data_IF_322214922743
#
_entry.id   IF_322214922743
#
_cell.length_a   1.000
_cell.length_b   1.000
_cell.length_c   1.000
_cell.angle_alpha   90.00
_cell.angle_beta   90.00
_cell.angle_gamma   90.00
#
_symmetry.space_group_name_H-M   'P 1'
#
loop_
_entity.id
_entity.type
_entity.pdbx_description
1 polymer ?
#
# COMPACT_ATOMS: atom_id res chain seq x y z
N UNK A 1 -39.40 -24.92 -1.51
CA UNK A 1 -38.78 -23.22 -1.55
C UNK A 1 -37.59 -23.92 -1.03
N UNK A 2 -36.31 -24.09 -1.86
CA UNK A 2 -35.03 -24.21 -1.34
C UNK A 2 -34.21 -22.98 -1.06
N UNK A 3 -34.10 -22.64 0.42
CA UNK A 3 -33.21 -21.20 0.82
C UNK A 3 -32.11 -21.14 -0.25
N UNK A 4 -32.50 -19.68 -0.71
CA UNK A 4 -30.55 -19.53 -1.39
C UNK A 4 -29.92 -19.45 -0.28
N UNK A 5 -29.22 -20.25 -0.67
CA UNK A 5 -27.33 -20.68 -0.06
C UNK A 5 -26.69 -19.63 -0.63
N UNK A 6 -27.02 -18.34 0.50
CA UNK A 6 -26.15 -17.28 -0.01
C UNK A 6 -24.87 -17.54 0.34
N UNK A 7 -23.96 -18.61 -0.36
CA UNK A 7 -22.60 -18.61 -0.79
C UNK A 7 -21.98 -17.28 -0.68
N UNK A 8 -21.76 -16.76 0.67
CA UNK A 8 -20.81 -16.22 1.61
C UNK A 8 -19.48 -16.25 1.25
N UNK A 9 -18.99 -16.28 -0.16
CA UNK A 9 -17.77 -16.63 -0.37
C UNK A 9 -16.56 -15.50 0.07
N UNK A 10 -16.67 -15.20 1.57
CA UNK A 10 -16.18 -14.33 2.40
C UNK A 10 -14.39 -14.88 2.07
N UNK A 11 -13.37 -14.25 1.90
CA UNK A 11 -12.35 -14.86 2.15
C UNK A 11 -11.99 -15.12 4.02
N UNK A 12 -11.10 -15.94 3.61
CA UNK A 12 -10.33 -16.21 5.33
C UNK A 12 -10.44 -14.61 6.36
N UNK A 13 -10.86 -14.52 7.48
CA UNK A 13 -11.06 -13.46 8.48
C UNK A 13 -9.56 -13.07 8.57
N UNK A 14 -8.56 -13.50 8.55
CA UNK A 14 -6.87 -13.96 8.66
C UNK A 14 -6.17 -12.62 7.55
N UNK A 15 -7.51 -12.83 5.92
CA UNK A 15 -6.68 -11.54 4.94
C UNK A 15 -7.35 -10.28 4.93
N UNK A 16 -8.59 -9.94 6.08
CA UNK A 16 -9.11 -8.59 6.43
C UNK A 16 -8.22 -8.23 7.20
N UNK A 17 -7.47 -9.31 8.42
CA UNK A 17 -6.60 -8.81 9.20
C UNK A 17 -5.38 -8.13 8.51
N UNK A 18 -4.56 -8.94 7.62
CA UNK A 18 -3.35 -8.93 7.31
C UNK A 18 -3.65 -7.36 6.43
N UNK A 19 -4.94 -7.26 5.60
CA UNK A 19 -5.01 -6.00 4.57
C UNK A 19 -5.08 -4.58 5.59
N UNK A 20 -5.81 -4.84 6.66
CA UNK A 20 -5.93 -3.57 7.84
C UNK A 20 -4.42 -3.47 8.57
N UNK A 21 -4.12 -4.41 8.73
CA UNK A 21 -2.56 -4.10 9.31
C UNK A 21 -1.83 -3.08 8.67
N UNK A 22 -1.39 -3.54 7.16
CA UNK A 22 -0.98 -3.43 6.08
C UNK A 22 -1.27 -2.13 5.32
N UNK A 23 -2.39 -1.69 5.68
CA UNK A 23 -3.57 -0.27 5.22
C UNK A 23 -2.91 0.88 6.51
N UNK A 24 -2.82 0.33 7.84
CA UNK A 24 -2.38 1.11 8.83
C UNK A 24 -1.34 1.82 8.51
N UNK A 25 -0.13 0.59 8.56
CA UNK A 25 1.47 0.99 8.42
C UNK A 25 2.20 1.89 7.10
N UNK A 26 0.66 1.36 6.07
CA UNK A 26 1.15 2.02 4.60
C UNK A 26 0.96 4.14 5.17
N UNK A 27 -0.54 3.82 5.28
CA UNK A 27 -1.20 5.46 5.45
C UNK A 27 -0.29 6.18 6.25
N UNK A 28 0.66 5.32 7.45
CA UNK A 28 0.94 5.94 8.49
C UNK A 28 2.10 6.39 8.04
N UNK A 29 3.04 5.65 7.30
CA UNK A 29 4.48 5.95 7.16
C UNK A 29 4.96 5.93 5.75
N UNK A 30 3.69 5.69 4.45
CA UNK A 30 4.35 5.80 3.27
C UNK A 30 3.42 6.69 2.27
N UNK A 31 1.81 6.92 2.82
CA UNK A 31 0.89 7.47 2.06
C UNK A 31 1.25 8.82 2.10
N UNK A 32 1.87 9.14 2.94
CA UNK A 32 2.08 10.52 3.54
C UNK A 32 2.21 11.99 2.80
N UNK A 33 1.75 12.74 2.51
CA UNK A 33 1.81 14.10 1.65
C UNK A 33 3.85 13.95 1.90
N UNK A 34 4.53 14.09 3.19
CA UNK A 34 5.58 14.46 3.39
C UNK A 34 6.52 13.26 3.11
N UNK A 35 6.26 12.26 2.94
CA UNK A 35 6.90 11.18 2.42
C UNK A 35 6.99 11.62 0.96
N UNK A 36 5.65 11.21 0.03
CA UNK A 36 5.96 11.72 -1.45
C UNK A 36 6.52 12.67 -1.90
N UNK A 37 6.10 13.90 -1.01
CA UNK A 37 6.85 15.19 -1.68
C UNK A 37 8.50 15.22 -1.49
N UNK A 38 9.02 14.09 -1.15
CA UNK A 38 10.42 14.15 -0.31
C UNK A 38 11.13 13.82 -1.66
N UNK A 39 10.31 13.35 -3.17
CA UNK A 39 10.65 12.45 -4.43
C UNK A 39 10.52 13.50 -5.44
N UNK A 40 12.13 13.98 -6.30
CA UNK A 40 11.13 14.96 -7.46
C UNK A 40 10.36 14.01 -8.36
N UNK A 41 10.54 12.95 -8.65
CA UNK A 41 10.04 11.94 -9.20
C UNK A 41 8.83 10.57 -8.44
N UNK A 42 7.84 10.62 -9.21
CA UNK A 42 7.43 9.22 -8.71
C UNK A 42 7.24 8.00 -8.26
N UNK A 43 7.57 7.67 -7.24
CA UNK A 43 8.63 6.33 -7.13
C UNK A 43 7.97 5.02 -7.92
N UNK A 44 6.18 5.33 -8.65
CA UNK A 44 5.92 3.95 -9.24
C UNK A 44 4.91 5.11 -10.42
N UNK A 45 4.13 4.21 -10.94
CA UNK A 45 3.08 4.82 -12.08
C UNK A 45 1.58 5.01 -10.88
N UNK A 46 0.94 5.76 -11.87
CA UNK A 46 0.00 6.28 -11.18
C UNK A 46 -0.97 5.21 -10.66
N UNK A 47 -1.29 4.48 -11.54
CA UNK A 47 -2.35 2.92 -11.41
C UNK A 47 -1.17 1.97 -10.49
N UNK A 48 0.13 1.70 -10.45
CA UNK A 48 0.12 0.78 -9.30
C UNK A 48 -0.14 1.32 -7.73
N UNK A 49 -0.04 3.12 -7.78
CA UNK A 49 -0.75 3.47 -6.25
C UNK A 49 -2.33 3.07 -6.40
N UNK A 50 -3.05 3.18 -7.50
CA UNK A 50 -4.39 2.99 -7.37
C UNK A 50 -4.92 1.70 -6.63
N UNK A 51 -4.05 0.79 -7.58
CA UNK A 51 -4.00 -0.71 -7.52
C UNK A 51 -3.91 -1.02 -5.94
N UNK A 52 -2.66 -0.37 -4.91
CA UNK A 52 -2.14 -0.44 -3.85
C UNK A 52 -3.83 -0.25 -3.08
N UNK A 53 -4.12 1.39 -2.94
CA UNK A 53 -5.53 1.58 -2.66
C UNK A 53 -6.36 1.21 -2.15
N UNK A 54 -6.57 0.56 -3.83
CA UNK A 54 -8.07 -0.08 -3.94
C UNK A 54 -8.02 -1.43 -2.86
N UNK A 55 -7.14 -1.99 -3.10
CA UNK A 55 -6.51 -3.81 -2.05
C UNK A 55 -6.83 -3.31 -0.57
N UNK A 56 -5.98 -2.32 -0.70
CA UNK A 56 -6.37 -1.61 0.97
C UNK A 56 -7.39 -0.90 1.14
N UNK A 57 -8.38 -0.36 0.10
CA UNK A 57 -9.72 -0.21 1.18
C UNK A 57 -10.46 -1.45 1.37
N UNK A 58 -10.27 -2.50 0.76
CA UNK A 58 -11.24 -4.04 1.27
C UNK A 58 -11.30 -3.94 2.97
N UNK A 59 -12.42 -4.23 3.16
CA UNK A 59 -12.40 -4.33 4.59
C UNK A 59 -13.00 -5.84 4.60
N UNK A 60 -13.65 -6.29 4.00
CA UNK A 60 -14.29 -7.77 4.08
C UNK A 60 -14.11 -8.49 2.80
N UNK A 61 -12.63 -8.68 1.70
CA UNK A 61 -13.03 -8.99 0.61
C UNK A 61 -13.75 -10.04 0.54
N UNK A 62 -13.90 -10.69 -1.02
CA UNK A 62 -15.06 -12.11 -1.27
C UNK A 62 -13.57 -12.64 -2.24
N UNK A 63 -13.94 -13.57 -3.05
CA UNK A 63 -13.63 -14.56 -3.70
C UNK A 63 -14.04 -13.64 -5.35
N UNK A 64 -14.39 -12.53 -5.64
CA UNK A 64 -14.06 -11.63 -6.27
C UNK A 64 -13.38 -10.40 -6.66
N UNK A 65 -12.64 -10.15 -5.22
CA UNK A 65 -11.97 -9.74 -4.92
C UNK A 65 -10.57 -9.35 -5.26
N UNK A 66 -10.55 -11.29 -5.41
CA UNK A 66 -9.18 -11.93 -5.67
C UNK A 66 -8.12 -11.11 -6.77
N UNK A 67 -8.82 -10.72 -8.01
CA UNK A 67 -7.84 -9.43 -8.97
C UNK A 67 -7.58 -8.58 -8.36
N UNK A 68 -8.35 -8.16 -7.80
CA UNK A 68 -7.92 -6.58 -6.98
C UNK A 68 -6.58 -6.64 -6.10
N UNK A 69 -7.14 -7.57 -5.13
CA UNK A 69 -5.89 -8.08 -3.89
C UNK A 69 -4.48 -8.55 -4.77
N UNK A 70 -4.63 -9.57 -5.60
CA UNK A 70 -3.32 -9.86 -6.50
C UNK A 70 -2.35 -8.72 -6.92
N UNK A 71 -3.41 -7.93 -8.07
CA UNK A 71 -2.89 -6.41 -8.50
C UNK A 71 -2.16 -5.94 -7.14
N UNK A 72 -3.02 -5.14 -6.08
CA UNK A 72 -1.94 -4.68 -4.84
C UNK A 72 -1.10 -5.09 -4.16
N UNK A 73 -1.03 -6.26 -4.04
CA UNK A 73 0.02 -7.18 -3.46
C UNK A 73 1.12 -7.37 -4.06
N UNK A 74 0.78 -7.50 -5.52
CA UNK A 74 2.34 -7.49 -6.49
C UNK A 74 3.07 -5.47 -6.37
N UNK A 75 1.81 -4.12 -6.33
CA UNK A 75 2.36 -3.15 -6.79
C UNK A 75 2.73 -3.29 -5.06
N UNK A 76 2.19 -3.49 -4.00
CA UNK A 76 3.12 -3.17 -2.94
C UNK A 76 4.29 -3.83 -2.39
N UNK A 77 4.54 -5.06 -3.32
CA UNK A 77 6.09 -5.82 -3.20
C UNK A 77 7.24 -4.84 -4.27
N UNK A 78 6.52 -4.54 -5.32
CA UNK A 78 7.41 -3.23 -6.02
C UNK A 78 8.07 -2.54 -5.65
N UNK A 79 6.64 -1.54 -5.13
CA UNK A 79 6.80 -0.30 -3.96
C UNK A 79 7.90 -0.67 -2.17
N UNK A 80 7.73 -1.57 -2.09
CA UNK A 80 8.68 -1.75 -0.89
C UNK A 80 10.04 -2.33 -1.43
N UNK A 81 10.27 -3.11 -2.85
CA UNK A 81 11.41 -2.82 -2.99
C UNK A 81 12.31 -1.73 -4.20
N UNK A 82 11.76 -1.08 -4.67
CA UNK A 82 11.93 0.34 -4.77
C UNK A 82 12.07 1.39 -3.66
N UNK A 83 11.41 1.41 -2.38
CA UNK A 83 11.85 2.24 -1.09
C UNK A 83 13.38 1.20 -0.48
N UNK A 84 13.22 -0.37 -0.80
CA UNK A 84 14.78 -0.81 -0.49
C UNK A 84 15.53 -0.70 -0.82
N UNK A 85 15.65 -0.65 -2.21
CA UNK A 85 16.57 -0.27 -3.26
C UNK A 85 17.13 0.75 -3.33
N UNK A 86 15.87 1.79 -3.30
CA UNK A 86 16.42 3.32 -3.81
C UNK A 86 15.95 4.77 -3.19
N UNK A 87 15.35 4.08 -1.73
CA UNK A 87 15.19 5.22 -1.52
C UNK A 87 15.75 4.67 0.09
N UNK A 88 15.98 3.78 0.77
CA UNK A 88 17.10 3.49 2.04
C UNK A 88 17.94 4.14 1.79
N UNK A 89 18.91 3.44 0.89
CA UNK A 89 20.61 4.07 0.58
C UNK A 89 20.09 5.59 0.45
N UNK A 90 19.46 6.21 0.26
CA UNK A 90 19.87 7.57 0.10
C UNK A 90 18.61 8.44 1.08
N UNK A 91 18.23 7.94 2.50
CA UNK A 91 17.44 8.33 3.02
C UNK A 91 17.52 9.14 3.44
N UNK A 92 18.84 9.39 4.19
CA UNK A 92 19.85 10.97 5.20
C UNK A 92 19.66 11.82 4.18
N UNK A 93 20.15 11.91 2.40
CA UNK A 93 20.14 12.59 1.87
C UNK A 93 18.55 13.54 1.56
N UNK A 94 17.62 12.62 1.20
CA UNK A 94 16.16 12.66 0.93
C UNK A 94 15.65 13.56 1.97
N UNK A 95 16.24 13.07 2.91
CA UNK A 95 15.17 13.53 4.44
C UNK A 95 15.70 14.72 4.71
N UNK A 96 17.06 15.43 4.21
CA UNK A 96 17.77 16.62 4.77
C UNK A 96 18.75 16.50 5.78
N UNK A 97 19.43 15.48 6.22
CA UNK A 97 20.74 15.01 6.68
C UNK A 97 21.76 16.17 6.30
N UNK A 98 21.67 16.48 4.96
CA UNK A 98 22.50 17.53 4.62
C UNK A 98 21.72 18.94 4.40
N UNK A 99 22.82 19.42 4.61
CA UNK A 99 23.06 21.27 5.29
C UNK A 99 21.68 22.02 4.07
N UNK A 100 21.60 22.04 2.83
CA UNK A 100 20.57 22.20 2.22
C UNK A 100 19.39 21.45 1.61
N UNK A 101 18.17 21.77 2.60
CA UNK A 101 16.99 21.65 2.14
C UNK A 101 16.11 22.58 1.60
N UNK A 102 16.14 22.72 -0.01
CA UNK A 102 15.28 23.48 -0.28
C UNK A 102 13.66 23.15 -0.07
N UNK A 103 12.91 24.43 0.63
CA UNK A 103 11.67 24.69 -0.01
C UNK A 103 10.64 24.48 1.38
N UNK A 104 10.93 23.93 2.33
CA UNK A 104 10.12 23.41 3.76
C UNK A 104 10.99 24.89 4.83
N UNK A 105 9.45 25.29 5.32
CA UNK A 105 9.61 26.47 6.27
C UNK A 105 10.21 25.05 7.56
N UNK A 106 11.59 25.23 7.39
CA UNK A 106 11.92 24.29 8.68
C UNK A 106 11.71 24.19 9.98
N UNK A 107 10.48 24.26 10.76
CA UNK A 107 10.38 24.13 12.05
C UNK A 107 11.21 23.33 12.58
N UNK A 108 10.89 22.82 13.95
CA UNK A 108 11.76 22.26 15.03
C UNK A 108 11.27 20.85 15.02
N UNK A 109 9.82 21.24 14.85
CA UNK A 109 9.29 19.56 15.07
C UNK A 109 9.46 18.71 13.34
N UNK A 110 9.16 19.50 12.37
CA UNK A 110 9.54 18.92 10.63
C UNK A 110 11.01 18.52 10.91
N UNK A 111 11.73 18.90 11.71
CA UNK A 111 13.65 18.31 11.54
C UNK A 111 13.21 16.63 12.44
N UNK A 112 12.85 17.32 13.56
CA UNK A 112 12.64 15.69 14.23
C UNK A 112 11.77 14.71 14.04
N UNK A 113 10.52 14.94 13.09
CA UNK A 113 10.30 14.44 12.48
C UNK A 113 11.04 13.07 11.39
N UNK A 114 11.38 14.37 10.61
CA UNK A 114 12.24 13.34 9.42
C UNK A 114 13.26 13.03 9.71
N UNK A 115 14.34 13.05 11.28
CA UNK A 115 15.28 12.32 11.93
C UNK A 115 14.10 11.08 12.41
N UNK A 116 13.44 10.87 12.33
CA UNK A 116 12.28 9.79 13.20
C UNK A 116 12.57 8.94 12.19
N UNK A 117 12.08 9.15 11.10
CA UNK A 117 11.73 8.74 9.32
C UNK A 117 13.12 7.80 9.20
N UNK A 118 14.02 8.34 9.49
CA UNK A 118 15.61 7.98 8.60
C UNK A 118 15.88 6.81 9.94
N UNK A 119 15.53 6.91 10.84
CA UNK A 119 15.47 5.74 12.14
C UNK A 119 14.90 4.29 12.02
N UNK A 120 13.41 4.89 11.52
CA UNK A 120 11.81 4.08 11.46
C UNK A 120 11.79 3.42 10.18
N UNK A 121 12.26 4.25 8.96
CA UNK A 121 11.81 3.79 7.75
C UNK A 121 12.32 2.43 7.14
N UNK A 122 13.24 1.71 7.85
CA UNK A 122 14.08 0.34 7.51
C UNK A 122 13.13 -0.43 7.97
N UNK A 123 13.08 -0.16 9.79
CA UNK A 123 12.10 -1.40 10.85
C UNK A 123 10.92 -1.08 10.12
N UNK A 124 9.81 -0.30 9.90
CA UNK A 124 8.71 -0.15 9.18
C UNK A 124 8.60 -0.47 8.00
N UNK A 125 9.66 -1.26 6.94
CA UNK A 125 9.68 -1.74 5.72
C UNK A 125 9.75 -2.37 5.85
N UNK A 126 10.71 -3.48 7.00
CA UNK A 126 11.06 -5.06 7.49
C UNK A 126 9.76 -5.46 7.55
N UNK A 127 8.84 -4.73 8.19
CA UNK A 127 7.30 -5.16 8.66
C UNK A 127 6.50 -5.34 8.08
N UNK A 128 5.84 -3.84 6.96
CA UNK A 128 5.33 -3.70 6.03
C UNK A 128 5.34 -5.09 5.04
N UNK A 129 6.88 -5.54 4.89
CA UNK A 129 7.43 -6.44 3.79
C UNK A 129 6.64 -7.90 4.87
N UNK A 130 6.72 -8.58 5.78
CA UNK A 130 6.57 -9.43 6.30
C UNK A 130 4.74 -9.92 6.29
N UNK A 131 4.17 -8.65 6.43
CA UNK A 131 2.84 -8.81 6.63
C UNK A 131 2.26 -8.56 5.13
N UNK A 132 2.91 -8.42 3.84
CA UNK A 132 2.89 -8.60 2.30
C UNK A 132 2.95 -9.90 1.98
N UNK A 133 3.73 -9.94 2.73
CA UNK A 133 4.36 -12.12 2.09
C UNK A 133 3.40 -12.56 2.70
N UNK A 134 2.90 -12.37 4.22
CA UNK A 134 1.74 -13.15 4.50
C UNK A 134 0.32 -13.23 3.77
N UNK A 135 -0.12 -12.14 3.70
CA UNK A 135 -1.31 -11.80 2.84
C UNK A 135 -0.80 -12.58 1.25
N UNK A 136 0.07 -12.74 1.16
CA UNK A 136 0.15 -13.64 -0.13
C UNK A 136 0.15 -14.57 0.04
N UNK A 137 0.62 -15.12 0.60
CA UNK A 137 0.86 -16.43 0.91
C UNK A 137 -0.64 -16.82 1.12
N UNK A 138 -1.62 -16.38 1.74
CA UNK A 138 -3.42 -16.34 2.34
C UNK A 138 -3.66 -16.52 1.36
N UNK A 139 -3.75 -15.61 -0.39
CA UNK A 139 -4.34 -15.68 -1.24
C UNK A 139 -4.02 -16.84 -1.86
N UNK A 140 -5.67 -17.09 -2.28
CA UNK A 140 -5.60 -18.26 -3.00
C UNK A 140 -5.73 -17.83 -5.00
N UNK A 141 -5.20 -18.46 -5.53
CA UNK A 141 -4.87 -18.16 -6.78
C UNK A 141 -6.68 -17.96 -7.23
N UNK A 142 -6.46 -16.70 -8.47
CA UNK A 142 -7.35 -16.61 -9.38
C UNK A 142 -8.33 -17.63 -10.07
N UNK A 143 -9.85 -18.04 -9.92
CA UNK A 143 -10.15 -18.69 -10.20
C UNK A 143 -10.01 -18.78 -12.10
N UNK A 144 -9.68 -19.73 -12.78
CA UNK A 144 -10.14 -20.12 -13.90
C UNK A 144 -11.64 -19.22 -14.68
N UNK A 145 -12.68 -19.42 -14.07
CA UNK A 145 -14.16 -19.17 -14.49
C UNK A 145 -14.26 -17.78 -14.56
N UNK A 146 -13.53 -16.93 -13.79
CA UNK A 146 -13.56 -15.51 -13.10
C UNK A 146 -13.90 -14.91 -14.49
N UNK A 147 -14.70 -13.96 -14.61
CA UNK A 147 -14.96 -13.14 -16.13
C UNK A 147 -13.99 -11.95 -16.04
N UNK A 148 -13.07 -11.89 -16.78
CA UNK A 148 -12.15 -10.70 -16.96
C UNK A 148 -12.22 -9.65 -16.64
N UNK A 149 -12.61 -8.82 -15.71
CA UNK A 149 -13.21 -7.91 -14.73
C UNK A 149 -12.07 -6.33 -16.00
N UNK A 150 -13.18 -6.39 -16.68
CA UNK A 150 -12.15 -4.76 -16.85
C UNK A 150 -13.33 -3.65 -16.37
N UNK A 151 -11.87 -3.05 -15.97
CA UNK A 151 -12.05 -1.94 -14.99
C UNK A 151 -12.98 -0.54 -15.61
N UNK A 152 -14.52 -0.85 -15.32
CA UNK A 152 -15.20 0.19 -15.57
C UNK A 152 -15.24 1.38 -14.21
N UNK A 153 -14.16 2.12 -14.89
CA UNK A 153 -14.47 3.47 -13.94
C UNK A 153 -15.92 4.39 -14.24
N UNK A 154 -16.53 4.15 -14.03
CA UNK A 154 -17.68 4.80 -14.00
C UNK A 154 -17.88 5.48 -12.98
N UNK A 155 -17.35 6.70 -12.27
CA UNK A 155 -18.69 8.12 -12.04
C UNK A 155 -19.44 7.27 -11.23
N UNK A 156 -19.86 7.44 -10.16
CA UNK A 156 -21.40 7.91 -9.35
C UNK A 156 -20.89 8.38 -7.95
N UNK A 157 -20.39 10.26 -7.95
CA UNK A 157 -20.67 10.77 -7.04
C UNK A 157 -21.29 11.88 -7.54
N UNK A 158 -22.88 12.35 -8.04
CA UNK A 158 -23.15 13.27 -8.51
C UNK A 158 -24.58 13.02 -8.25
N UNK A 159 -24.85 13.06 -6.47
CA UNK A 159 -26.36 13.48 -6.57
C UNK A 159 -26.09 14.23 -5.48
#
# INVERSE_FOLDING_TARGET
MEGMNTLSHTLPSRISDEISWIRNVYQEHFDRSWFTSAFREPLMEPRQFQDIRHALSLTSPTIWDLPVLHRGVTALKIYTEIIRCSVLPKVKDIFGFSSMSFGYKDTSDSRLHRRLVVYTLPLNLDRLNSHIRELDRLLPPIPEEMPSIRTNFLVRAAV
#
